data_IF_908831701931
#
_entry.id   IF_908831701931
#
_cell.length_a   1.000
_cell.length_b   1.000
_cell.length_c   1.000
_cell.angle_alpha   90.00
_cell.angle_beta   90.00
_cell.angle_gamma   90.00
#
_symmetry.space_group_name_H-M   'P 1'
#
loop_
_entity.id
_entity.type
_entity.pdbx_description
1 polymer ?
#
# COMPACT_ATOMS: atom_id res chain seq x y z
N UNK A 1 0.76 -5.24 10.02
CA UNK A 1 1.15 -3.72 9.81
C UNK A 1 -0.17 -3.06 8.66
N UNK A 2 -0.20 -3.85 7.68
CA UNK A 2 -1.37 -3.49 6.95
C UNK A 2 -2.78 -3.69 7.38
N UNK A 3 -3.46 -4.56 8.66
CA UNK A 3 -4.84 -4.41 9.16
C UNK A 3 -4.37 -3.23 10.27
N UNK A 4 -3.48 -2.73 11.06
CA UNK A 4 -3.23 -1.87 11.89
C UNK A 4 -3.26 -0.86 10.71
N UNK A 5 -2.86 -0.14 9.76
CA UNK A 5 -3.18 0.80 9.14
C UNK A 5 -4.50 1.25 8.37
N UNK A 6 -5.30 0.54 8.37
CA UNK A 6 -6.89 -0.04 7.74
C UNK A 6 -7.26 0.92 9.16
N UNK A 7 -7.26 -0.18 10.43
CA UNK A 7 -8.05 0.27 11.11
C UNK A 7 -7.87 1.84 11.57
N UNK A 8 -6.91 1.83 11.90
CA UNK A 8 -6.48 3.61 12.38
C UNK A 8 -7.23 4.61 10.90
N UNK A 9 -6.91 4.31 10.12
CA UNK A 9 -7.70 4.84 8.85
C UNK A 9 -9.12 5.42 9.17
N UNK A 10 -9.67 4.09 9.53
CA UNK A 10 -11.16 4.54 9.93
C UNK A 10 -11.23 5.18 11.09
N UNK A 11 -10.70 5.06 12.24
CA UNK A 11 -10.72 5.56 13.36
C UNK A 11 -10.65 6.95 13.76
N UNK A 12 -9.92 7.32 12.53
CA UNK A 12 -9.65 8.92 12.36
C UNK A 12 -10.93 9.72 12.17
N UNK A 13 -12.17 8.91 11.81
CA UNK A 13 -13.42 9.53 11.25
C UNK A 13 -14.00 9.81 12.68
N UNK A 14 -14.48 11.52 12.82
CA UNK A 14 -14.41 11.93 14.06
C UNK A 14 -16.12 11.37 14.36
N UNK A 15 -16.52 10.79 15.57
CA UNK A 15 -17.69 10.58 16.13
C UNK A 15 -18.77 11.33 15.98
N UNK A 16 -18.68 12.52 16.27
CA UNK A 16 -19.83 13.73 16.00
C UNK A 16 -20.10 13.73 14.40
N UNK A 17 -19.41 13.28 13.41
CA UNK A 17 -20.23 13.29 11.94
C UNK A 17 -20.79 12.22 11.97
N UNK A 18 -20.48 11.04 12.88
CA UNK A 18 -21.46 9.73 12.74
C UNK A 18 -22.86 10.01 13.34
N UNK A 19 -22.78 10.86 14.45
CA UNK A 19 -23.98 11.01 15.21
C UNK A 19 -24.63 12.33 14.13
N UNK A 20 -24.10 13.58 13.49
CA UNK A 20 -25.11 14.11 12.46
C UNK A 20 -25.74 13.72 11.48
N UNK A 21 -25.01 12.60 11.03
CA UNK A 21 -25.70 11.71 9.72
C UNK A 21 -26.70 11.02 10.24
N UNK A 22 -26.21 10.76 11.67
CA UNK A 22 -27.58 10.35 12.11
C UNK A 22 -28.64 10.88 12.54
N UNK A 23 -28.79 11.93 12.87
CA UNK A 23 -29.66 13.02 13.22
C UNK A 23 -30.59 13.48 11.68
N UNK A 24 -29.19 13.75 10.88
CA UNK A 24 -30.40 13.87 9.29
C UNK A 24 -30.81 12.62 8.80
N UNK A 25 -31.05 11.55 9.47
CA UNK A 25 -31.97 10.33 8.85
C UNK A 25 -30.96 9.61 7.58
N UNK A 26 -29.62 9.65 8.01
CA UNK A 26 -28.71 8.52 7.06
C UNK A 26 -28.67 7.46 7.24
N UNK A 27 -28.91 6.30 6.85
CA UNK A 27 -28.54 4.48 7.43
C UNK A 27 -27.57 4.29 7.50
N UNK A 28 -26.95 3.15 8.58
CA UNK A 28 -25.64 3.40 8.49
C UNK A 28 -24.91 2.83 7.11
N UNK A 29 -24.96 2.29 5.80
CA UNK A 29 -24.58 1.63 4.76
C UNK A 29 -24.26 3.29 4.30
N UNK A 30 -25.33 4.18 4.03
CA UNK A 30 -25.24 5.68 3.41
C UNK A 30 -24.24 6.37 4.16
N UNK A 31 -24.33 6.26 5.50
CA UNK A 31 -22.92 6.99 6.68
C UNK A 31 -22.13 6.01 6.24
N UNK A 32 -21.47 5.11 5.83
CA UNK A 32 -20.29 4.65 5.59
C UNK A 32 -19.69 5.03 4.42
N UNK A 33 -21.04 4.81 2.91
CA UNK A 33 -20.11 5.23 1.40
C UNK A 33 -20.04 6.69 1.47
N UNK A 34 -20.62 7.45 2.60
CA UNK A 34 -20.49 9.17 2.30
C UNK A 34 -19.68 9.69 3.05
N UNK A 35 -19.68 9.41 4.53
CA UNK A 35 -18.96 9.84 5.32
C UNK A 35 -17.58 8.77 5.69
N UNK A 36 -17.51 7.59 5.93
CA UNK A 36 -16.60 6.70 6.41
C UNK A 36 -15.39 6.39 5.86
N UNK A 37 -16.11 5.93 4.45
CA UNK A 37 -14.97 5.93 2.58
C UNK A 37 -14.17 6.70 2.67
N UNK A 38 -14.78 8.48 2.36
CA UNK A 38 -14.03 9.26 1.95
C UNK A 38 -12.98 9.70 2.83
N UNK A 39 -13.23 9.71 4.33
CA UNK A 39 -12.21 10.05 5.41
C UNK A 39 -11.56 8.75 5.60
N UNK A 40 -11.66 7.53 5.27
CA UNK A 40 -10.77 6.43 5.22
C UNK A 40 -10.08 6.27 4.20
N UNK A 41 -9.89 7.07 3.14
CA UNK A 41 -9.09 6.98 1.79
C UNK A 41 -7.66 7.14 2.03
N UNK A 42 -7.05 8.29 2.35
CA UNK A 42 -5.71 8.36 3.20
C UNK A 42 -5.14 7.18 3.87
N UNK A 43 -5.41 6.44 4.75
CA UNK A 43 -5.31 5.31 5.28
C UNK A 43 -5.22 4.02 4.09
N UNK A 44 -6.39 3.74 3.54
CA UNK A 44 -6.64 3.15 2.68
C UNK A 44 -5.12 2.55 1.40
N UNK A 45 -5.44 4.33 0.72
CA UNK A 45 -4.44 4.43 0.10
C UNK A 45 -2.76 3.92 0.52
N UNK A 46 -2.58 4.51 1.78
CA UNK A 46 -1.37 4.33 2.83
C UNK A 46 -0.60 2.72 2.53
N UNK A 47 -2.01 1.95 3.05
CA UNK A 47 -2.28 0.84 2.78
C UNK A 47 -1.24 0.09 2.11
N UNK A 48 -2.46 0.20 0.74
CA UNK A 48 -1.85 -0.41 -0.82
C UNK A 48 -0.63 0.27 -1.16
N UNK A 49 -0.26 1.25 -1.17
CA UNK A 49 0.86 1.62 -1.48
C UNK A 49 2.24 0.58 -0.66
N UNK A 50 2.26 0.59 0.99
CA UNK A 50 2.81 -0.07 1.83
C UNK A 50 3.09 -1.94 1.28
N UNK A 51 1.95 -2.19 0.99
CA UNK A 51 1.31 -3.61 0.60
C UNK A 51 1.72 -3.66 -0.98
N UNK A 52 1.64 -2.67 -1.62
CA UNK A 52 2.55 -2.95 -3.01
C UNK A 52 3.88 -2.85 -2.87
N UNK A 53 4.53 -2.07 -2.45
CA UNK A 53 6.09 -2.26 -1.83
C UNK A 53 6.83 -3.72 -1.36
N UNK A 54 5.84 -3.84 -0.39
CA UNK A 54 5.91 -5.07 0.02
C UNK A 54 6.31 -6.21 -0.76
N UNK A 55 5.02 -6.64 -1.55
CA UNK A 55 4.53 -7.51 -2.57
C UNK A 55 5.84 -6.85 -3.98
N UNK A 56 5.79 -5.95 -3.97
CA UNK A 56 7.03 -5.72 -5.40
C UNK A 56 8.23 -6.62 -5.00
N UNK A 57 8.90 -6.68 -3.60
CA UNK A 57 10.44 -7.25 -2.95
C UNK A 57 10.17 -7.75 -2.74
N UNK A 58 8.70 -8.97 -2.23
CA UNK A 58 9.05 -10.24 -2.32
C UNK A 58 9.94 -11.11 -2.28
N UNK A 59 10.83 -11.58 -2.43
CA UNK A 59 11.76 -12.66 -2.77
C UNK A 59 11.64 -14.12 -2.04
N UNK A 60 11.16 -14.07 -0.59
CA UNK A 60 10.80 -15.51 0.58
C UNK A 60 10.04 -16.24 -0.31
N UNK A 61 8.51 -15.68 -0.10
CA UNK A 61 7.50 -16.74 -0.24
C UNK A 61 7.72 -16.81 -2.06
N UNK A 62 8.38 -16.62 -3.31
CA UNK A 62 8.16 -17.06 -4.54
C UNK A 62 9.26 -17.72 -4.74
N UNK A 63 10.45 -17.53 -3.34
CA UNK A 63 11.35 -18.63 -3.53
C UNK A 63 10.63 -19.80 -3.06
N UNK A 64 10.25 -19.88 -2.13
CA UNK A 64 9.67 -21.15 -1.34
C UNK A 64 8.50 -22.01 -2.09
N UNK A 65 7.45 -20.94 -2.59
CA UNK A 65 6.39 -21.84 -3.41
C UNK A 65 6.22 -22.26 -5.02
N UNK A 66 7.36 -20.95 -5.63
CA UNK A 66 7.28 -21.31 -6.69
C UNK A 66 8.40 -22.11 -7.40
N UNK A 67 8.39 -23.09 -7.60
CA UNK A 67 9.31 -24.23 -8.47
C UNK A 67 10.35 -23.85 -10.30
N UNK A 68 9.14 -23.32 -11.32
CA UNK A 68 9.18 -22.80 -12.19
C UNK A 68 9.47 -21.51 -12.46
N UNK A 69 10.72 -21.33 -12.98
CA UNK A 69 11.40 -20.15 -12.85
C UNK A 69 10.84 -18.60 -14.11
N UNK A 70 10.10 -19.31 -15.02
CA UNK A 70 9.16 -18.41 -16.06
C UNK A 70 7.95 -17.86 -15.05
N UNK A 71 7.44 -18.38 -14.20
CA UNK A 71 6.56 -17.73 -12.70
C UNK A 71 6.94 -16.83 -11.58
N UNK A 72 8.55 -17.19 -11.27
CA UNK A 72 9.09 -15.87 -10.85
C UNK A 72 8.91 -14.40 -11.11
N UNK A 73 8.71 -13.88 -9.97
CA UNK A 73 8.74 -12.29 -9.83
C UNK A 73 9.98 -11.62 -10.57
N UNK A 74 9.94 -10.44 -10.78
CA UNK A 74 11.39 -9.75 -11.42
C UNK A 74 11.95 -9.47 -10.06
N UNK A 75 11.74 -9.27 -8.82
CA UNK A 75 12.57 -8.86 -7.62
C UNK A 75 13.33 -10.51 -7.56
N UNK A 76 12.92 -11.61 -8.17
CA UNK A 76 13.59 -12.65 -7.17
C UNK A 76 14.76 -13.32 -8.44
N UNK A 77 14.39 -12.60 -9.91
CA UNK A 77 14.61 -13.01 -11.23
C UNK A 77 16.33 -12.07 -11.65
N UNK A 78 16.15 -10.99 -11.14
CA UNK A 78 16.86 -10.15 -11.39
C UNK A 78 18.68 -10.71 -10.41
N UNK A 79 18.53 -10.99 -9.13
CA UNK A 79 19.93 -11.37 -8.83
C UNK A 79 20.46 -12.54 -9.99
N UNK A 80 19.98 -13.46 -10.52
CA UNK A 80 20.32 -14.18 -11.75
C UNK A 80 20.74 -13.94 -12.74
N UNK A 81 20.06 -12.83 -13.26
CA UNK A 81 19.92 -12.18 -14.29
C UNK A 81 21.66 -11.45 -14.03
N UNK A 82 22.18 -10.96 -13.21
CA UNK A 82 22.82 -9.89 -12.79
C UNK A 82 24.52 -10.53 -12.70
N UNK A 83 24.25 -12.22 -12.18
CA UNK A 83 25.35 -12.76 -12.64
C UNK A 83 25.25 -13.76 -13.92
N UNK A 84 24.71 -13.51 -14.66
CA UNK A 84 24.69 -13.81 -16.21
C UNK A 84 25.63 -12.70 -17.06
N UNK A 85 24.47 -11.82 -16.97
CA UNK A 85 24.92 -10.23 -17.78
C UNK A 85 24.70 -9.12 -17.18
N UNK A 86 25.21 -8.60 -16.33
CA UNK A 86 25.93 -6.77 -16.15
C UNK A 86 24.81 -6.15 -16.37
N UNK A 87 25.05 -5.88 -17.95
CA UNK A 87 24.53 -4.89 -18.39
C UNK A 87 23.08 -5.27 -18.60
N UNK A 88 22.22 -6.44 -19.22
CA UNK A 88 20.94 -6.44 -19.02
C UNK A 88 20.16 -6.26 -17.62
N UNK A 89 21.05 -6.55 -16.29
CA UNK A 89 20.95 -6.08 -15.34
C UNK A 89 20.56 -4.86 -14.75
N UNK A 90 21.50 -4.38 -15.36
CA UNK A 90 21.34 -2.72 -15.10
C UNK A 90 20.52 -2.16 -15.65
N UNK A 91 19.45 -2.53 -16.46
CA UNK A 91 18.46 -2.34 -17.49
C UNK A 91 17.23 -2.70 -16.82
N UNK A 92 17.30 -4.27 -16.22
CA UNK A 92 15.83 -4.44 -15.59
C UNK A 92 16.34 -4.07 -14.39
N UNK A 93 17.36 -3.63 -13.22
CA UNK A 93 16.87 -2.72 -12.40
C UNK A 93 16.29 -1.42 -12.66
N UNK A 94 16.81 -0.33 -13.28
CA UNK A 94 15.82 0.45 -13.89
C UNK A 94 14.39 0.39 -14.26
N UNK A 95 14.27 -0.96 -14.92
CA UNK A 95 12.75 -1.09 -15.21
C UNK A 95 12.05 -1.84 -13.73
N UNK A 96 12.45 -2.26 -12.90
CA UNK A 96 12.20 -2.54 -11.62
C UNK A 96 12.10 -1.21 -10.57
N UNK A 97 12.50 -0.52 -10.58
CA UNK A 97 12.46 0.90 -9.45
C UNK A 97 11.80 2.03 -10.78
N UNK A 98 11.35 1.48 -11.51
CA UNK A 98 10.14 2.41 -12.79
C UNK A 98 8.99 2.76 -11.78
N UNK A 99 8.39 1.29 -11.74
CA UNK A 99 6.85 1.30 -10.52
C UNK A 99 7.01 2.20 -9.37
N UNK A 100 8.27 1.32 -8.32
CA UNK A 100 8.61 2.11 -7.33
C UNK A 100 8.75 3.63 -7.09
N UNK A 101 8.74 4.06 -7.88
CA UNK A 101 9.60 5.54 -7.65
C UNK A 101 7.92 6.34 -7.93
N UNK A 102 7.28 5.74 -9.13
CA UNK A 102 5.83 6.24 -9.81
C UNK A 102 5.09 6.17 -7.87
N UNK A 103 5.05 5.29 -7.95
CA UNK A 103 3.85 4.72 -6.47
C UNK A 103 4.29 5.67 -5.20
N UNK A 104 6.05 6.03 -4.97
CA UNK A 104 6.62 6.67 -4.55
C UNK A 104 5.92 8.39 -4.18
N UNK A 105 6.11 8.49 -5.65
CA UNK A 105 5.79 10.08 -6.06
C UNK A 105 4.71 10.49 -6.17
N UNK A 106 3.74 9.59 -6.44
CA UNK A 106 2.05 9.78 -6.23
C UNK A 106 1.69 9.28 -4.52
N UNK A 107 2.10 8.30 -4.02
CA UNK A 107 1.22 7.80 -2.89
C UNK A 107 2.40 8.81 -1.55
N UNK A 108 3.32 9.35 -1.90
CA UNK A 108 3.89 10.30 -1.01
C UNK A 108 3.30 11.18 0.23
N UNK A 109 2.11 11.71 -0.47
CA UNK A 109 1.18 12.57 0.46
C UNK A 109 0.46 11.39 1.14
N UNK A 110 -0.12 10.36 0.90
CA UNK A 110 -1.02 9.82 1.56
C UNK A 110 0.26 8.73 2.33
N UNK A 111 1.35 8.34 2.50
CA UNK A 111 2.49 7.97 3.28
C UNK A 111 2.33 8.71 4.43
N UNK A 112 2.81 10.29 4.15
CA UNK A 112 2.76 11.34 5.03
C UNK A 112 2.06 10.87 6.60
N UNK A 113 0.73 10.98 5.46
CA UNK A 113 -0.07 11.39 6.25
C UNK A 113 -0.92 9.82 7.12
N UNK A 114 -0.11 8.57 7.04
CA UNK A 114 -0.57 7.41 7.86
C UNK A 114 0.53 7.22 8.43
N UNK A 115 1.53 8.24 8.02
CA UNK A 115 2.56 8.18 9.43
C UNK A 115 2.76 8.78 10.50
N UNK A 116 1.74 9.75 9.76
CA UNK A 116 1.90 11.24 10.91
C UNK A 116 0.28 10.62 11.98
N UNK A 117 -0.43 10.17 11.09
CA UNK A 117 -2.12 9.43 11.94
C UNK A 117 -1.48 8.40 12.57
N UNK A 118 0.04 7.67 12.78
CA UNK A 118 0.52 6.88 13.91
C UNK A 118 1.44 7.24 14.69
N UNK A 119 1.94 8.19 14.42
CA UNK A 119 2.95 9.05 15.07
C UNK A 119 1.92 9.86 15.99
N UNK A 120 1.19 10.20 15.60
CA UNK A 120 0.15 11.44 16.85
C UNK A 120 -0.54 10.66 17.74
N UNK A 121 -0.49 9.06 17.86
CA UNK A 121 -0.55 8.31 18.96
C UNK A 121 0.14 8.15 19.93
N UNK A 122 1.19 8.61 20.46
CA UNK A 122 2.44 7.87 21.16
C UNK A 122 2.44 10.01 21.88
#
# INVERSE_FOLDING_TARGET
YTTLFRSKGFDAVPIALLEAASIDGAGPLRTFFHIGVPLGVPGILSAAVLGFLEAWNAIEQPMTFLKTKALWPLSLYLPQIAAEKLGLAMVASLVMLAPAVLIFRFGQKYLELGIQASGLKE
#
